data_IF_002535143465
#
_entry.id   IF_002535143465
#
_cell.length_a   1.000
_cell.length_b   1.000
_cell.length_c   1.000
_cell.angle_alpha   90.00
_cell.angle_beta   90.00
_cell.angle_gamma   90.00
#
_symmetry.space_group_name_H-M   'P 1'
#
loop_
_entity.id
_entity.type
_entity.pdbx_description
1 polymer ?
#
# COMPACT_ATOMS: atom_id res chain seq x y z
N UNK A 1 22.70 -12.29 -58.98
CA UNK A 1 22.20 -12.51 -60.01
C UNK A 1 22.12 -11.56 -60.84
N UNK A 2 23.05 -11.76 -61.60
CA UNK A 2 22.44 -10.64 -62.85
C UNK A 2 21.46 -10.73 -63.27
N UNK A 3 20.70 -9.63 -63.99
CA UNK A 3 19.69 -9.73 -65.42
C UNK A 3 19.15 -8.44 -65.51
N UNK A 4 19.46 -8.89 -66.74
CA UNK A 4 20.03 -7.85 -68.06
C UNK A 4 18.49 -8.19 -69.03
N UNK A 5 17.54 -6.49 -69.12
CA UNK A 5 16.80 -6.44 -70.18
C UNK A 5 16.90 -4.94 -70.73
N UNK A 6 17.09 -5.34 -72.16
CA UNK A 6 17.21 -4.24 -72.95
C UNK A 6 16.57 -4.32 -73.79
N UNK A 7 15.73 -2.76 -74.05
CA UNK A 7 14.75 -2.37 -74.83
C UNK A 7 14.87 -0.51 -76.00
N UNK A 8 15.73 -1.19 -76.99
CA UNK A 8 15.33 -0.51 -78.21
C UNK A 8 15.22 1.32 -78.22
N UNK A 9 16.19 1.47 -79.27
CA UNK A 9 16.30 3.04 -80.10
C UNK A 9 15.01 3.13 -80.83
N UNK A 10 15.21 4.55 -80.30
CA UNK A 10 14.32 5.03 -81.62
C UNK A 10 14.69 6.71 -81.67
N UNK A 11 15.31 6.56 -82.94
CA UNK A 11 16.31 7.79 -83.70
C UNK A 11 15.41 8.86 -83.89
N UNK A 12 15.92 9.84 -83.48
CA UNK A 12 14.74 11.04 -84.30
C UNK A 12 15.55 12.10 -84.93
N UNK A 13 15.62 12.42 -85.66
CA UNK A 13 16.65 13.46 -86.92
C UNK A 13 16.85 14.77 -85.74
N UNK A 14 18.23 15.29 -86.25
CA UNK A 14 18.97 16.50 -85.53
C UNK A 14 18.40 17.51 -86.90
N UNK A 15 18.16 19.02 -86.33
CA UNK A 15 18.19 20.34 -87.10
C UNK A 15 19.39 20.53 -86.25
N UNK A 16 20.60 20.92 -87.56
CA UNK A 16 21.37 21.67 -87.41
C UNK A 16 21.12 22.77 -87.09
N UNK A 17 21.08 23.38 -85.59
CA UNK A 17 20.79 25.10 -85.15
C UNK A 17 22.62 25.28 -85.28
N UNK A 18 22.65 26.50 -86.17
CA UNK A 18 24.40 27.00 -86.35
C UNK A 18 23.95 28.27 -85.28
N UNK A 19 24.62 28.83 -84.27
CA UNK A 19 24.24 29.79 -83.74
C UNK A 19 25.17 31.01 -84.43
N UNK A 20 24.18 31.94 -84.96
CA UNK A 20 25.16 33.06 -85.54
C UNK A 20 25.58 33.70 -84.73
N UNK A 21 27.03 34.13 -84.13
CA UNK A 21 27.35 35.00 -83.51
C UNK A 21 26.88 36.36 -83.50
N UNK A 22 27.02 36.24 -82.34
CA UNK A 22 26.24 37.67 -81.89
C UNK A 22 26.84 39.16 -81.91
N UNK A 23 26.85 39.57 -82.71
CA UNK A 23 27.21 41.20 -83.26
C UNK A 23 27.53 41.39 -81.62
N UNK A 24 29.00 42.19 -81.37
CA UNK A 24 29.49 42.48 -79.80
C UNK A 24 29.09 44.23 -80.76
N UNK A 25 28.31 45.15 -80.14
CA UNK A 25 28.97 46.60 -80.05
C UNK A 25 29.81 46.82 -79.58
N UNK A 26 30.53 47.64 -80.29
CA UNK A 26 31.96 48.10 -79.90
C UNK A 26 31.98 48.79 -78.48
N UNK A 27 33.12 48.77 -77.42
CA UNK A 27 33.55 49.72 -76.76
C UNK A 27 33.07 50.36 -75.71
N UNK A 28 32.16 49.83 -75.01
CA UNK A 28 32.02 50.09 -73.74
C UNK A 28 33.07 50.18 -72.65
N UNK A 29 34.22 50.83 -72.23
CA UNK A 29 34.88 50.57 -71.40
C UNK A 29 34.89 49.30 -70.02
N UNK A 30 34.67 48.13 -69.63
CA UNK A 30 34.23 47.32 -68.91
C UNK A 30 35.39 48.12 -67.50
N UNK A 31 34.46 49.08 -66.66
CA UNK A 31 35.38 49.92 -65.74
C UNK A 31 35.86 48.46 -64.72
N UNK A 32 36.60 48.08 -64.64
CA UNK A 32 37.18 47.27 -63.40
C UNK A 32 36.98 47.08 -62.62
N UNK A 33 36.69 48.29 -61.74
CA UNK A 33 36.31 49.01 -60.38
C UNK A 33 34.77 48.71 -60.26
N UNK A 34 33.80 48.55 -61.66
CA UNK A 34 32.39 48.23 -61.23
C UNK A 34 31.98 46.56 -61.09
N UNK A 35 32.93 46.28 -62.04
CA UNK A 35 32.67 44.65 -61.97
C UNK A 35 33.09 44.18 -59.79
N UNK A 36 34.24 44.94 -59.82
CA UNK A 36 34.72 44.46 -58.69
C UNK A 36 33.43 45.41 -57.49
N UNK A 37 32.93 46.23 -57.41
CA UNK A 37 31.54 46.79 -56.79
C UNK A 37 30.34 45.88 -56.78
N UNK A 38 30.12 45.53 -58.26
CA UNK A 38 29.51 44.40 -58.75
C UNK A 38 29.22 43.05 -57.63
N UNK A 39 31.19 42.59 -57.87
CA UNK A 39 30.89 41.62 -56.90
C UNK A 39 30.79 41.63 -55.56
N UNK A 40 31.15 42.59 -54.99
CA UNK A 40 30.72 42.93 -53.61
C UNK A 40 29.66 43.38 -53.13
N UNK A 41 28.78 43.80 -54.14
CA UNK A 41 27.23 43.85 -53.56
C UNK A 41 26.95 42.64 -53.47
N UNK A 42 27.20 41.34 -54.44
CA UNK A 42 26.74 40.29 -54.99
C UNK A 42 26.72 39.23 -53.66
N UNK A 43 28.18 39.44 -53.21
CA UNK A 43 28.88 38.25 -51.82
C UNK A 43 27.54 38.97 -50.77
N UNK A 44 27.52 40.29 -50.59
CA UNK A 44 26.77 41.09 -49.31
C UNK A 44 25.57 40.81 -49.60
N UNK A 45 24.74 40.41 -50.79
CA UNK A 45 23.33 40.10 -50.56
C UNK A 45 23.10 38.60 -50.90
N UNK A 46 23.87 37.65 -51.24
CA UNK A 46 24.24 36.30 -50.95
C UNK A 46 24.78 36.36 -49.43
N UNK A 47 25.42 36.65 -48.66
CA UNK A 47 25.64 36.83 -46.96
C UNK A 47 24.47 36.75 -46.43
N UNK A 48 23.27 38.01 -46.74
CA UNK A 48 22.12 38.43 -46.06
C UNK A 48 21.52 37.42 -46.61
N UNK A 49 20.79 36.64 -47.83
CA UNK A 49 20.48 35.59 -48.20
C UNK A 49 20.81 34.42 -47.15
N UNK A 50 21.91 33.88 -47.01
CA UNK A 50 21.87 33.20 -46.04
C UNK A 50 21.78 33.16 -44.70
N UNK A 51 21.99 34.54 -44.38
CA UNK A 51 22.03 34.81 -43.08
C UNK A 51 20.57 34.27 -42.26
N UNK A 52 20.01 35.15 -43.31
CA UNK A 52 17.95 35.20 -43.14
C UNK A 52 17.56 33.70 -43.66
N UNK A 53 18.32 32.84 -44.49
CA UNK A 53 17.88 31.65 -44.66
C UNK A 53 18.03 30.32 -43.43
N UNK A 54 19.38 31.01 -42.66
CA UNK A 54 19.05 30.32 -41.46
C UNK A 54 18.70 30.55 -40.18
N UNK A 55 18.52 31.96 -39.62
CA UNK A 55 17.67 32.32 -38.84
C UNK A 55 15.61 31.63 -39.60
N UNK A 56 15.44 31.76 -40.62
CA UNK A 56 14.24 31.33 -40.72
C UNK A 56 14.11 29.59 -40.65
N UNK A 57 14.66 29.16 -41.27
CA UNK A 57 15.02 27.30 -41.26
C UNK A 57 15.10 27.20 -39.70
N UNK A 58 15.70 27.45 -38.60
CA UNK A 58 15.80 27.91 -37.37
C UNK A 58 14.43 28.07 -36.43
N UNK A 59 13.86 28.65 -36.86
CA UNK A 59 12.56 29.67 -36.27
C UNK A 59 11.73 28.74 -36.95
N UNK A 60 11.11 28.23 -38.07
CA UNK A 60 10.45 26.79 -38.14
C UNK A 60 10.62 25.62 -37.81
N UNK A 61 12.28 25.02 -38.01
CA UNK A 61 12.19 23.53 -36.71
C UNK A 61 11.95 24.08 -35.55
N UNK A 62 12.33 25.50 -34.41
CA UNK A 62 11.76 25.19 -33.41
C UNK A 62 10.33 25.62 -33.18
N UNK A 63 9.66 26.15 -33.92
CA UNK A 63 8.18 26.31 -34.32
C UNK A 63 7.39 24.87 -33.86
N UNK A 64 7.58 23.85 -35.10
CA UNK A 64 7.43 22.62 -34.72
C UNK A 64 7.81 21.56 -34.11
N UNK A 65 9.16 21.78 -33.46
CA UNK A 65 9.79 21.30 -32.08
C UNK A 65 8.37 21.59 -30.80
N UNK A 66 8.15 22.87 -30.82
CA UNK A 66 7.45 23.28 -30.02
C UNK A 66 5.93 22.31 -30.67
N UNK A 67 5.72 22.90 -31.32
CA UNK A 67 4.11 22.00 -32.02
C UNK A 67 3.89 20.79 -31.34
N UNK A 68 4.97 20.10 -32.09
CA UNK A 68 4.98 18.23 -31.42
C UNK A 68 5.10 18.62 -29.71
N UNK A 69 6.05 18.89 -28.83
CA UNK A 69 5.87 19.07 -27.49
C UNK A 69 4.65 19.83 -26.77
N UNK A 70 3.74 20.58 -27.50
CA UNK A 70 2.54 20.78 -26.97
C UNK A 70 1.38 19.57 -27.40
N UNK A 71 1.78 18.71 -28.39
CA UNK A 71 0.84 17.29 -29.18
C UNK A 71 1.14 16.74 -28.18
N UNK A 72 2.37 16.40 -27.68
CA UNK A 72 2.96 15.10 -26.97
C UNK A 72 2.40 15.43 -25.31
N UNK A 73 2.28 16.57 -24.80
CA UNK A 73 2.03 17.38 -23.51
C UNK A 73 0.47 17.53 -23.22
N UNK A 74 -0.86 17.78 -24.72
CA UNK A 74 -1.38 17.27 -24.29
C UNK A 74 -2.21 16.21 -24.51
N UNK A 75 -1.30 14.89 -25.11
CA UNK A 75 -1.78 13.61 -25.05
C UNK A 75 -1.35 12.90 -23.45
N UNK A 76 -0.64 13.52 -23.08
CA UNK A 76 0.10 13.21 -21.50
C UNK A 76 -0.88 13.42 -20.84
N UNK A 77 -1.31 14.98 -21.06
CA UNK A 77 -2.59 15.21 -20.01
C UNK A 77 -3.87 14.94 -19.75
N UNK A 78 -4.28 14.38 -21.02
CA UNK A 78 -5.40 13.54 -21.13
C UNK A 78 -5.42 11.95 -20.57
N UNK A 79 -4.38 11.54 -21.16
CA UNK A 79 -4.29 10.22 -20.46
C UNK A 79 -4.18 10.31 -19.01
N UNK A 80 -3.31 11.55 -18.11
CA UNK A 80 -3.78 11.63 -16.69
C UNK A 80 -5.11 11.82 -16.31
N UNK A 81 -5.65 13.18 -17.17
CA UNK A 81 -7.19 12.76 -16.87
C UNK A 81 -7.97 11.82 -16.79
N UNK A 82 -7.84 11.31 -17.86
CA UNK A 82 -8.60 9.89 -17.64
C UNK A 82 -8.49 9.12 -16.69
N UNK A 83 -7.11 8.60 -16.10
CA UNK A 83 -6.78 8.16 -15.12
C UNK A 83 -7.80 8.47 -13.50
N UNK A 84 -7.50 10.44 -13.80
CA UNK A 84 -8.18 11.19 -12.43
C UNK A 84 -9.55 10.91 -12.41
N UNK A 85 -10.20 11.05 -13.31
CA UNK A 85 -11.84 10.33 -13.81
C UNK A 85 -12.23 9.16 -13.59
N UNK A 86 -11.07 7.98 -13.55
CA UNK A 86 -11.64 6.62 -13.33
C UNK A 86 -11.18 6.41 -12.17
N UNK A 87 -10.07 6.82 -11.49
CA UNK A 87 -10.16 7.15 -10.16
C UNK A 87 -11.24 7.53 -9.24
N UNK A 88 -11.89 8.65 -9.93
CA UNK A 88 -13.16 9.28 -9.30
C UNK A 88 -14.33 8.77 -9.07
N UNK A 89 -14.12 8.17 -9.88
CA UNK A 89 -15.67 7.28 -10.59
C UNK A 89 -15.53 6.10 -9.53
N UNK A 90 -14.10 5.65 -9.47
CA UNK A 90 -13.99 4.21 -8.35
C UNK A 90 -14.13 4.59 -7.18
N UNK A 91 -13.47 6.11 -6.57
CA UNK A 91 -14.05 6.36 -4.94
C UNK A 91 -15.28 7.05 -5.04
N UNK A 92 -15.96 7.09 -5.85
CA UNK A 92 -17.55 7.35 -5.70
C UNK A 92 -18.23 6.15 -5.43
N UNK A 93 -17.92 5.26 -6.44
CA UNK A 93 -18.64 3.51 -6.06
C UNK A 93 -18.16 3.07 -4.53
N UNK A 94 -16.87 3.60 -3.67
CA UNK A 94 -16.43 3.04 -3.11
C UNK A 94 -17.52 3.77 -1.59
N UNK A 95 -17.33 4.94 -1.88
CA UNK A 95 -18.03 5.89 -1.06
C UNK A 95 -19.46 5.84 -0.99
N UNK A 96 -20.03 5.37 -2.00
CA UNK A 96 -21.45 5.06 -1.92
C UNK A 96 -21.93 3.40 -1.57
N UNK A 97 -21.01 2.65 -1.67
CA UNK A 97 -21.30 1.28 -0.82
C UNK A 97 -20.88 1.78 0.53
N UNK A 98 -19.64 2.01 1.04
CA UNK A 98 -19.87 2.18 2.26
C UNK A 98 -20.79 3.36 3.14
N UNK A 99 -21.30 4.12 2.44
CA UNK A 99 -22.62 5.16 2.69
C UNK A 99 -23.74 4.13 3.16
N UNK A 100 -24.25 3.92 2.23
CA UNK A 100 -25.33 2.31 2.32
C UNK A 100 -24.64 1.64 3.54
N UNK A 101 -23.90 1.49 3.47
CA UNK A 101 -23.11 0.39 4.82
C UNK A 101 -23.33 1.03 6.34
N UNK A 102 -23.06 2.47 6.39
CA UNK A 102 -22.96 3.17 7.42
C UNK A 102 -24.57 3.56 7.01
N UNK A 103 -25.51 3.60 6.36
CA UNK A 103 -26.75 4.15 6.62
C UNK A 103 -27.52 2.81 7.59
N UNK A 104 -26.70 1.77 6.86
CA UNK A 104 -27.50 0.25 7.42
C UNK A 104 -27.11 0.45 8.61
N UNK A 105 -25.59 0.81 9.09
CA UNK A 105 -25.07 0.03 10.95
C UNK A 105 -25.88 1.46 11.19
N UNK A 106 -26.26 2.22 10.62
CA UNK A 106 -27.10 3.78 11.50
C UNK A 106 -28.76 2.88 12.00
N UNK A 107 -29.23 2.29 10.87
CA UNK A 107 -30.27 2.47 11.03
C UNK A 107 -30.47 0.85 12.14
N UNK A 108 -29.79 0.13 12.54
CA UNK A 108 -29.30 -1.18 12.87
C UNK A 108 -28.89 -0.60 14.67
N UNK A 109 -28.50 0.16 14.49
CA UNK A 109 -27.73 0.56 15.86
C UNK A 109 -29.17 1.53 16.70
N UNK A 110 -29.10 2.29 15.43
CA UNK A 110 -31.15 3.14 15.85
C UNK A 110 -32.06 1.90 16.31
N UNK A 111 -32.31 1.20 15.54
CA UNK A 111 -33.23 -0.13 15.77
C UNK A 111 -32.64 -0.73 17.30
N UNK A 112 -31.31 -1.19 17.37
CA UNK A 112 -30.96 -2.13 18.34
C UNK A 112 -31.33 -1.41 19.96
N UNK A 113 -30.62 0.11 20.06
CA UNK A 113 -30.87 1.06 20.80
C UNK A 113 -32.18 1.26 20.69
N UNK A 114 -33.29 1.12 20.06
CA UNK A 114 -34.79 1.85 20.56
C UNK A 114 -35.30 0.15 21.12
N UNK A 115 -35.15 -1.26 20.67
CA UNK A 115 -35.08 -2.28 21.07
C UNK A 115 -34.78 -2.46 22.47
N UNK A 116 -33.73 -1.93 22.80
CA UNK A 116 -32.87 -2.00 24.28
C UNK A 116 -33.41 -0.74 24.72
N UNK A 117 -34.10 0.50 24.39
CA UNK A 117 -35.28 0.69 25.40
C UNK A 117 -36.57 0.40 25.97
N UNK A 118 -37.15 -0.21 24.78
CA UNK A 118 -38.18 -1.17 24.58
C UNK A 118 -38.12 -2.08 25.99
N UNK A 119 -36.59 -2.41 25.81
CA UNK A 119 -36.06 -4.38 26.24
C UNK A 119 -35.95 -3.90 27.81
N UNK A 120 -35.58 -2.41 28.18
CA UNK A 120 -35.11 -2.36 29.37
C UNK A 120 -36.46 -1.64 29.81
N UNK A 121 -37.29 -0.88 29.31
CA UNK A 121 -38.64 -0.64 29.87
C UNK A 121 -39.42 -1.58 30.52
N UNK A 122 -38.94 -2.61 29.37
CA UNK A 122 -40.08 -3.78 29.45
C UNK A 122 -39.50 -5.06 31.04
N UNK A 123 -38.43 -5.23 30.67
CA UNK A 123 -37.32 -5.66 31.65
C UNK A 123 -37.57 -4.77 33.33
N UNK A 124 -37.61 -4.04 33.14
CA UNK A 124 -37.51 -3.13 34.51
C UNK A 124 -39.09 -3.01 34.87
N UNK A 125 -40.16 -3.18 34.39
CA UNK A 125 -41.51 -3.58 34.55
C UNK A 125 -41.54 -5.42 34.73
N UNK A 126 -40.85 -6.10 34.25
CA UNK A 126 -41.38 -7.64 34.53
C UNK A 126 -40.08 -8.34 35.62
N UNK A 127 -39.17 -7.99 35.64
CA UNK A 127 -38.43 -8.46 36.89
C UNK A 127 -37.05 -9.25 36.96
N UNK A 128 -35.76 -8.88 37.63
CA UNK A 128 -34.65 -8.70 37.69
C UNK A 128 -33.91 -10.38 37.73
N UNK A 129 -34.86 -11.38 36.93
CA UNK A 129 -33.92 -12.74 37.14
C UNK A 129 -33.45 -13.20 35.62
N UNK A 130 -34.29 -12.94 34.35
CA UNK A 130 -33.78 -13.38 33.47
C UNK A 130 -33.49 -12.76 32.25
N UNK A 131 -32.07 -12.30 32.84
CA UNK A 131 -31.33 -11.40 32.33
C UNK A 131 -29.65 -12.11 31.45
N UNK A 132 -29.44 -13.16 32.34
CA UNK A 132 -28.26 -13.90 32.06
C UNK A 132 -27.95 -14.60 30.90
N UNK A 133 -29.52 -14.88 30.38
CA UNK A 133 -28.90 -16.47 29.43
C UNK A 133 -29.53 -15.55 27.84
N UNK A 134 -30.26 -14.13 27.93
CA UNK A 134 -30.38 -13.27 26.89
C UNK A 134 -28.83 -12.62 26.23
N UNK A 135 -27.92 -12.60 27.22
CA UNK A 135 -26.47 -11.78 26.67
C UNK A 135 -25.74 -12.80 25.48
N UNK A 136 -26.21 -14.48 26.20
CA UNK A 136 -25.39 -15.27 25.34
C UNK A 136 -25.78 -15.23 23.64
N UNK A 137 -27.48 -15.34 24.31
CA UNK A 137 -27.72 -15.26 22.32
C UNK A 137 -27.24 -13.95 21.51
N UNK A 138 -27.58 -13.03 21.94
CA UNK A 138 -27.43 -11.93 21.48
C UNK A 138 -25.69 -11.61 20.72
N UNK A 139 -24.79 -11.85 21.33
CA UNK A 139 -23.21 -11.90 20.86
C UNK A 139 -23.42 -13.11 19.51
N UNK A 140 -24.26 -14.36 19.44
CA UNK A 140 -24.20 -15.16 18.31
C UNK A 140 -24.64 -14.99 17.11
N UNK A 141 -25.71 -13.86 17.11
CA UNK A 141 -26.37 -13.01 16.33
C UNK A 141 -26.23 -11.57 15.37
N UNK A 142 -25.62 -10.82 16.71
CA UNK A 142 -24.96 -9.28 15.86
C UNK A 142 -23.38 -9.68 15.24
N UNK A 143 -23.67 -10.10 14.48
CA UNK A 143 -22.28 -9.73 14.06
C UNK A 143 -21.25 -10.74 14.36
N UNK A 144 -20.77 -11.93 13.01
CA UNK A 144 -19.92 -13.01 13.27
C UNK A 144 -18.40 -12.26 13.78
N UNK A 145 -18.27 -12.36 14.93
CA UNK A 145 -16.57 -12.16 15.32
C UNK A 145 -16.07 -12.75 14.61
N UNK A 146 -15.01 -12.10 14.10
CA UNK A 146 -13.83 -12.44 13.37
C UNK A 146 -13.16 -13.74 13.83
N UNK A 147 -13.21 -14.79 13.41
CA UNK A 147 -12.92 -16.06 13.80
C UNK A 147 -11.35 -15.79 14.21
N UNK A 148 -10.86 -16.50 14.75
CA UNK A 148 -8.99 -15.88 15.04
C UNK A 148 -8.63 -16.77 13.58
N UNK A 149 -8.63 -18.08 13.55
CA UNK A 149 -8.94 -18.19 12.40
C UNK A 149 -8.64 -17.01 10.68
N UNK A 150 -10.04 -16.83 10.51
CA UNK A 150 -10.10 -15.17 9.34
C UNK A 150 -9.37 -14.33 10.15
N UNK A 151 -9.17 -13.77 11.24
CA UNK A 151 -7.93 -13.11 11.84
C UNK A 151 -6.85 -13.05 11.11
N UNK A 152 -5.79 -14.63 11.29
CA UNK A 152 -4.70 -15.06 11.28
C UNK A 152 -4.55 -15.26 9.76
N UNK A 153 -5.61 -15.35 9.00
CA UNK A 153 -5.80 -15.38 7.20
C UNK A 153 -5.65 -14.16 6.98
N UNK A 154 -5.97 -13.42 7.05
CA UNK A 154 -6.30 -11.85 7.06
C UNK A 154 -4.61 -11.31 7.15
N UNK A 155 -3.98 -11.25 8.10
CA UNK A 155 -2.76 -10.87 8.99
C UNK A 155 -1.94 -12.02 8.08
N UNK A 156 -2.01 -12.84 7.81
CA UNK A 156 -0.79 -13.71 6.53
C UNK A 156 -0.98 -12.79 5.44
N UNK A 157 -2.65 -13.18 4.42
CA UNK A 157 -2.25 -12.53 3.65
C UNK A 157 -1.81 -10.91 3.32
N UNK A 158 -2.06 -10.02 4.64
CA UNK A 158 -1.30 -8.51 4.58
C UNK A 158 0.01 -8.54 4.43
N UNK A 159 0.57 -9.47 5.04
CA UNK A 159 2.28 -9.89 4.88
C UNK A 159 2.96 -10.44 3.58
N UNK A 160 1.70 -11.29 2.79
CA UNK A 160 2.46 -11.83 1.88
C UNK A 160 2.67 -10.26 0.75
N UNK A 161 3.31 -10.28 0.11
CA UNK A 161 3.75 -9.35 -0.80
C UNK A 161 4.14 -9.97 -2.10
N UNK A 162 3.15 -9.53 -3.13
CA UNK A 162 3.34 -10.49 -4.30
C UNK A 162 4.00 -10.15 -5.49
N UNK A 163 4.39 -11.41 -5.98
CA UNK A 163 5.91 -11.17 -6.55
C UNK A 163 5.51 -10.87 -8.25
N UNK A 164 6.54 -10.02 -8.77
CA UNK A 164 6.23 -9.54 -9.54
C UNK A 164 7.93 -10.39 -10.47
N UNK A 165 7.86 -11.27 -11.12
CA UNK A 165 9.44 -11.75 -11.27
C UNK A 165 9.89 -11.49 -13.02
N UNK A 166 8.48 -11.66 -13.91
CA UNK A 166 8.55 -12.10 -15.01
C UNK A 166 9.32 -11.13 -15.77
N UNK A 167 9.18 -9.79 -15.40
CA UNK A 167 9.86 -8.20 -15.96
C UNK A 167 11.07 -8.47 -15.66
N UNK A 168 12.14 -8.62 -14.85
CA UNK A 168 13.24 -8.32 -14.28
C UNK A 168 14.43 -8.16 -14.63
N UNK A 169 15.37 -7.61 -14.82
CA UNK A 169 16.80 -7.58 -15.31
C UNK A 169 18.27 -8.66 -14.29
N UNK A 170 18.79 -9.73 -14.83
CA UNK A 170 19.49 -10.00 -14.37
C UNK A 170 19.97 -9.71 -12.70
N UNK A 171 20.60 -8.83 -12.98
CA UNK A 171 20.99 -7.82 -11.30
C UNK A 171 19.76 -7.52 -10.91
N UNK A 172 18.86 -7.18 -11.16
CA UNK A 172 17.74 -6.70 -10.12
C UNK A 172 17.11 -8.17 -9.62
N UNK A 173 16.81 -9.10 -10.22
CA UNK A 173 17.10 -10.45 -9.45
C UNK A 173 17.52 -11.08 -8.59
N UNK A 174 19.12 -10.68 -8.96
CA UNK A 174 20.17 -11.09 -7.48
C UNK A 174 19.60 -9.76 -6.42
N UNK A 175 19.23 -8.82 -6.50
CA UNK A 175 19.08 -7.81 -5.23
C UNK A 175 17.36 -8.45 -4.49
N UNK A 176 16.51 -9.13 -5.26
CA UNK A 176 15.31 -9.38 -4.77
C UNK A 176 15.67 -11.04 -3.66
N UNK A 177 16.89 -11.93 -4.41
CA UNK A 177 16.91 -12.73 -3.99
C UNK A 177 17.57 -12.97 -2.62
N UNK A 178 18.67 -11.61 -2.86
CA UNK A 178 19.02 -11.03 -1.31
C UNK A 178 18.06 -10.77 -0.52
N UNK A 179 17.47 -9.97 -0.46
CA UNK A 179 15.76 -9.52 0.11
C UNK A 179 15.04 -10.10 0.44
N UNK A 180 14.70 -11.83 -0.53
CA UNK A 180 14.19 -12.41 0.20
C UNK A 180 15.18 -13.72 1.26
N UNK A 181 16.05 -13.89 0.84
CA UNK A 181 16.95 -14.29 1.52
C UNK A 181 17.21 -13.50 3.25
N UNK A 182 17.33 -12.43 3.06
CA UNK A 182 17.10 -11.28 4.97
C UNK A 182 16.00 -11.47 5.56
N UNK A 183 14.57 -11.91 4.45
CA UNK A 183 13.35 -11.63 5.26
C UNK A 183 13.17 -12.74 5.71
N UNK A 184 13.72 -14.29 5.05
CA UNK A 184 13.87 -15.31 5.43
C UNK A 184 14.43 -15.72 6.92
N UNK A 185 15.45 -15.04 6.87
CA UNK A 185 16.48 -15.38 8.23
C UNK A 185 15.75 -14.22 9.47
N UNK A 186 15.08 -13.02 8.55
CA UNK A 186 14.20 -12.56 9.97
C UNK A 186 13.36 -12.79 10.51
N UNK A 187 12.53 -13.95 9.98
CA UNK A 187 11.35 -14.80 10.08
C UNK A 187 11.63 -15.46 10.93
N UNK A 188 12.76 -16.33 10.73
CA UNK A 188 13.34 -17.37 11.78
C UNK A 188 13.82 -16.91 12.82
N UNK A 189 14.65 -15.50 13.04
CA UNK A 189 14.94 -15.37 14.27
C UNK A 189 13.70 -14.83 15.11
N UNK A 190 12.76 -13.95 14.73
CA UNK A 190 11.54 -13.31 15.43
C UNK A 190 11.02 -15.29 15.97
N UNK A 191 10.94 -15.75 14.83
CA UNK A 191 10.07 -17.45 15.45
C UNK A 191 10.60 -18.01 16.44
N UNK A 192 12.52 -18.35 16.76
CA UNK A 192 13.46 -18.52 17.59
C UNK A 192 13.25 -17.98 18.49
N UNK A 193 13.21 -16.50 18.93
CA UNK A 193 12.78 -15.41 19.79
C UNK A 193 11.39 -15.83 20.84
N UNK A 194 10.30 -15.88 19.43
CA UNK A 194 8.82 -16.07 20.05
C UNK A 194 8.54 -17.88 21.10
N UNK A 195 9.36 -18.24 20.10
CA UNK A 195 9.90 -20.25 20.98
C UNK A 195 10.23 -19.76 22.43
N UNK A 196 11.69 -19.26 22.43
CA UNK A 196 12.08 -19.16 23.60
C UNK A 196 11.26 -18.37 24.63
N UNK A 197 10.78 -17.24 24.71
CA UNK A 197 9.68 -16.32 25.00
C UNK A 197 8.40 -17.17 25.55
N UNK A 198 8.00 -18.15 25.15
CA UNK A 198 7.23 -19.23 25.22
C UNK A 198 7.31 -20.65 26.30
N UNK A 199 8.45 -20.39 26.47
CA UNK A 199 9.30 -20.93 26.75
C UNK A 199 9.24 -20.96 28.29
N UNK A 200 9.91 -19.72 28.63
CA UNK A 200 9.93 -19.09 29.58
C UNK A 200 8.94 -18.85 30.64
N UNK A 201 7.80 -18.49 29.66
CA UNK A 201 6.23 -18.18 30.02
C UNK A 201 5.30 -19.44 30.53
N UNK A 202 5.84 -20.40 29.86
CA UNK A 202 5.63 -21.78 30.52
C UNK A 202 6.30 -22.40 31.83
N UNK A 203 7.48 -22.03 32.29
CA UNK A 203 8.38 -22.11 33.26
C UNK A 203 7.25 -21.12 34.42
N UNK A 204 7.58 -19.75 34.07
CA UNK A 204 7.30 -18.61 35.14
C UNK A 204 5.39 -19.29 35.48
N UNK A 205 4.68 -19.43 34.63
CA UNK A 205 3.53 -20.71 34.79
C UNK A 205 3.59 -21.19 35.79
N UNK A 206 4.14 -22.43 35.87
CA UNK A 206 4.85 -23.57 36.46
C UNK A 206 5.20 -22.97 38.05
N UNK A 207 6.28 -22.53 37.85
CA UNK A 207 6.55 -21.53 39.13
C UNK A 207 5.53 -20.81 39.91
N UNK A 208 4.23 -20.33 39.39
CA UNK A 208 3.62 -19.45 39.80
C UNK A 208 2.34 -19.83 40.33
N UNK A 209 2.62 -21.31 39.76
CA UNK A 209 0.92 -22.53 40.46
C UNK A 209 1.75 -23.24 41.57
N UNK A 210 3.47 -23.37 41.65
CA UNK A 210 3.77 -23.81 42.64
C UNK A 210 3.67 -22.78 43.26
N UNK A 211 3.06 -21.95 43.84
CA UNK A 211 2.88 -20.82 45.14
C UNK A 211 3.40 -22.43 46.74
N UNK A 212 4.47 -21.78 47.18
CA UNK A 212 4.44 -22.81 48.51
C UNK A 212 2.92 -23.22 49.59
N UNK A 213 2.47 -24.39 49.41
CA UNK A 213 1.33 -24.46 50.73
C UNK A 213 1.63 -23.39 51.64
N UNK A 214 0.76 -22.47 51.98
CA UNK A 214 0.68 -21.69 53.11
C UNK A 214 1.58 -22.16 54.29
N UNK A 215 2.69 -21.75 54.73
CA UNK A 215 2.91 -22.56 56.00
C UNK A 215 1.87 -22.57 56.92
N UNK A 216 1.48 -23.44 56.82
CA UNK A 216 0.41 -24.05 58.22
C UNK A 216 0.86 -24.09 58.76
N UNK A 217 1.66 -23.08 60.06
CA UNK A 217 2.63 -23.30 61.01
C UNK A 217 1.58 -24.62 61.96
N UNK A 218 1.75 -25.68 61.45
CA UNK A 218 1.59 -26.84 62.92
C UNK A 218 1.98 -27.16 64.07
N UNK A 219 2.70 -25.86 64.38
CA UNK A 219 3.18 -26.07 65.65
C UNK A 219 1.86 -24.93 66.68
N UNK A 220 1.36 -23.65 65.68
CA UNK A 220 0.27 -22.79 66.02
C UNK A 220 -0.84 -23.60 66.54
N UNK A 221 -0.80 -24.53 65.48
CA UNK A 221 -2.23 -25.73 65.28
C UNK A 221 -2.27 -26.52 66.91
N UNK A 222 -1.00 -26.92 66.55
CA UNK A 222 -0.82 -27.77 68.20
C UNK A 222 -0.76 -27.33 69.41
N UNK A 223 -0.55 -26.03 69.24
CA UNK A 223 -0.53 -25.39 70.72
C UNK A 223 -2.00 -25.22 70.87
N UNK A 224 -2.50 -24.67 69.74
CA UNK A 224 -3.97 -24.39 70.11
C UNK A 224 -4.83 -25.71 70.46
N UNK A 225 -4.89 -26.59 70.01
CA UNK A 225 -5.07 -28.05 70.46
C UNK A 225 -4.36 -28.38 71.82
N UNK A 226 -3.67 -28.02 72.03
CA UNK A 226 -3.31 -28.78 73.29
C UNK A 226 -3.68 -27.37 74.41
N UNK A 227 -3.70 -26.18 74.04
CA UNK A 227 -4.52 -25.30 74.71
C UNK A 227 -5.94 -25.46 75.30
N UNK A 228 -6.70 -25.77 74.30
CA UNK A 228 -8.54 -25.91 73.99
C UNK A 228 -8.34 -27.57 74.68
N UNK A 229 -7.18 -28.80 74.99
CA UNK A 229 -7.25 -30.10 76.05
C UNK A 229 -6.73 -29.53 77.03
N UNK A 230 -6.51 -28.70 77.59
CA UNK A 230 -6.12 -28.33 78.95
C UNK A 230 -7.40 -27.29 79.25
N UNK A 231 -7.45 -26.87 79.33
CA UNK A 231 -9.05 -25.81 79.21
C UNK A 231 -10.19 -27.04 79.39
N UNK A 232 -10.59 -27.74 78.63
CA UNK A 232 -11.61 -28.94 78.66
C UNK A 232 -10.94 -29.78 79.71
N UNK A 233 -10.00 -30.20 80.36
CA UNK A 233 -9.63 -31.09 81.00
C UNK A 233 -9.73 -30.48 82.79
N UNK A 234 -9.70 -29.20 82.69
CA UNK A 234 -9.51 -28.43 84.06
C UNK A 234 -10.92 -27.72 84.73
N UNK A 235 -12.11 -27.44 83.60
CA UNK A 235 -13.13 -27.56 83.63
C UNK A 235 -13.81 -29.35 84.25
N UNK A 236 -13.65 -30.34 83.24
CA UNK A 236 -14.14 -31.80 83.86
C UNK A 236 -13.53 -31.61 85.38
N UNK A 237 -12.12 -31.61 85.88
CA UNK A 237 -12.00 -31.70 87.23
C UNK A 237 -12.39 -30.58 88.19
N UNK A 238 -12.88 -28.99 87.59
CA UNK A 238 -13.53 -28.76 88.86
C UNK A 238 -15.10 -28.56 88.76
N UNK A 239 -15.75 -29.46 87.69
CA UNK A 239 -16.96 -30.63 87.34
C UNK A 239 -16.84 -31.48 88.65
N UNK A 240 -16.43 -32.30 88.38
CA UNK A 240 -15.74 -33.30 89.18
C UNK A 240 -15.47 -32.99 91.08
N UNK A 241 -14.99 -32.00 90.85
CA UNK A 241 -14.56 -31.31 92.23
C UNK A 241 -16.02 -30.84 92.99
N UNK A 242 -16.63 -29.93 92.24
CA UNK A 242 -17.80 -29.76 92.79
C UNK A 242 -18.59 -30.83 93.29
N UNK A 243 -18.62 -31.81 91.72
CA UNK A 243 -19.69 -33.09 92.66
C UNK A 243 -19.41 -33.64 93.75
N UNK A 244 -17.94 -33.74 94.17
CA UNK A 244 -17.18 -34.41 95.38
C UNK A 244 -17.42 -33.80 96.22
N UNK A 245 -17.81 -32.23 96.31
CA UNK A 245 -17.84 -31.26 97.49
C UNK A 245 -19.46 -31.15 97.87
N UNK A 246 -20.59 -31.33 97.04
CA UNK A 246 -21.92 -31.90 97.27
C UNK A 246 -22.66 -33.18 97.44
N UNK A 247 -21.44 -34.33 97.41
CA UNK A 247 -21.80 -35.35 97.94
C UNK A 247 -21.08 -36.17 99.28
N UNK A 248 -20.93 -35.21 100.26
CA UNK A 248 -20.08 -35.08 101.72
C UNK A 248 -21.19 -34.50 102.42
#
# INVERSE_FOLDING_TARGET
>A
MSDTEEVDQVEEEKPKFKPSAPKIPDGEKVDFDDIQKKRQNKDLVELQALIDAHFECRKKEEEELIALKERIEKRRAERAEQQRVRAEKEKERQIRREEERRQREETDIRKKADEEAKKKSALTSMGSSYSSHLQKADQKRGGKKETEREKKKKILAARRKALNIDHLNEDKLKDKINEFYEWMRQLESEKFEHMERLKLQKYEQQEGSCSPPQKVDWLKALVLANHTAITMDTCRMKLSALWRKLHL
#
